data_IF_228966009004
#
_entry.id   IF_228966009004
#
_cell.length_a   1.000
_cell.length_b   1.000
_cell.length_c   1.000
_cell.angle_alpha   90.00
_cell.angle_beta   90.00
_cell.angle_gamma   90.00
#
_symmetry.space_group_name_H-M   'P 1'
#
loop_
_entity.id
_entity.type
_entity.pdbx_description
1 polymer ?
#
# COMPACT_ATOMS: atom_id res chain seq x y z
N UNK A 1 -5.59 3.92 -5.22
CA UNK A 1 -6.47 3.71 -5.76
C UNK A 1 -7.71 3.31 -4.66
N UNK A 2 -8.80 3.44 -5.41
CA UNK A 2 -10.14 3.68 -3.90
C UNK A 2 -10.10 2.21 -3.73
N UNK A 3 -11.08 1.94 -2.60
CA UNK A 3 -11.43 0.87 -1.89
C UNK A 3 -12.11 -0.08 -2.67
N UNK A 4 -13.49 1.03 -3.36
CA UNK A 4 -14.90 0.34 -3.67
C UNK A 4 -14.08 -0.54 -5.35
N UNK A 5 -13.32 0.18 -5.50
CA UNK A 5 -12.55 -0.34 -7.20
C UNK A 5 -11.94 -1.32 -6.73
N UNK A 6 -11.32 -1.79 -6.08
CA UNK A 6 -10.93 -2.46 -5.60
C UNK A 6 -11.41 -3.91 -5.23
N UNK A 7 -12.75 -3.99 -4.83
CA UNK A 7 -13.70 -4.28 -4.06
C UNK A 7 -14.08 -5.34 -5.63
N UNK A 8 -14.23 -3.94 -6.51
CA UNK A 8 -15.16 -4.36 -7.48
C UNK A 8 -14.03 -5.23 -8.60
N UNK A 9 -12.61 -5.09 -8.63
CA UNK A 9 -12.10 -6.18 -9.48
C UNK A 9 -12.09 -7.62 -8.92
N UNK A 10 -12.01 -7.24 -7.50
CA UNK A 10 -11.72 -8.93 -7.08
C UNK A 10 -13.30 -9.63 -7.06
N UNK A 11 -14.10 -8.99 -6.72
CA UNK A 11 -15.64 -9.49 -7.32
C UNK A 11 -15.91 -10.20 -9.02
N UNK A 12 -15.58 -9.62 -9.76
CA UNK A 12 -15.37 -9.72 -10.94
C UNK A 12 -14.65 -10.87 -11.31
N UNK A 13 -13.56 -11.38 -10.73
CA UNK A 13 -12.19 -12.56 -11.00
C UNK A 13 -11.90 -12.99 -9.82
N UNK A 14 -12.95 -13.98 -8.84
CA UNK A 14 -13.08 -14.15 -7.43
C UNK A 14 -12.16 -15.50 -7.31
N UNK A 15 -11.76 -16.67 -8.52
CA UNK A 15 -11.25 -17.85 -8.75
C UNK A 15 -9.49 -17.14 -9.01
N UNK A 16 -9.23 -15.84 -9.11
CA UNK A 16 -7.84 -15.37 -9.90
C UNK A 16 -6.73 -15.36 -8.33
N UNK A 17 -5.98 -15.92 -8.88
CA UNK A 17 -5.04 -15.70 -8.11
C UNK A 17 -4.61 -13.97 -7.55
N UNK A 18 -3.93 -14.28 -6.71
CA UNK A 18 -2.99 -12.42 -6.30
C UNK A 18 -1.57 -12.03 -6.47
N UNK A 19 -1.00 -11.29 -7.18
CA UNK A 19 0.52 -10.98 -7.11
C UNK A 19 0.62 -9.25 -7.17
N UNK A 20 1.25 -9.40 -5.69
CA UNK A 20 1.25 -7.70 -5.27
C UNK A 20 2.97 -7.33 -5.52
N UNK A 21 2.82 -6.20 -6.41
CA UNK A 21 4.59 -6.15 -7.40
C UNK A 21 4.79 -5.05 -6.31
N UNK A 22 5.90 -4.77 -5.86
CA UNK A 22 6.62 -3.20 -5.53
C UNK A 22 7.06 -2.63 -6.16
N UNK A 23 8.09 -0.95 -5.52
CA UNK A 23 8.02 0.00 -6.51
C UNK A 23 9.24 -0.41 -7.50
N UNK A 24 9.77 -1.93 -7.09
CA UNK A 24 11.24 -1.74 -7.62
C UNK A 24 11.23 -3.19 -8.32
N UNK A 25 9.66 -3.48 -8.54
CA UNK A 25 8.88 -4.43 -9.76
C UNK A 25 9.43 -5.98 -8.69
N UNK A 26 9.85 -5.84 -7.58
CA UNK A 26 9.77 -7.33 -7.10
C UNK A 26 8.55 -7.89 -6.23
N UNK A 27 8.45 -8.86 -5.92
CA UNK A 27 6.74 -9.24 -5.78
C UNK A 27 6.89 -9.60 -4.17
N UNK A 28 5.97 -9.18 -3.83
CA UNK A 28 5.66 -10.13 -2.33
C UNK A 28 5.40 -11.83 -2.38
N UNK A 29 6.10 -12.29 -2.00
CA UNK A 29 6.03 -13.99 -1.90
C UNK A 29 4.27 -14.67 -1.80
N UNK A 30 4.22 -15.36 -3.14
CA UNK A 30 2.78 -15.70 -3.12
C UNK A 30 2.10 -16.60 -1.98
N UNK A 31 2.41 -16.99 -0.99
CA UNK A 31 2.27 -17.67 0.23
C UNK A 31 1.96 -16.70 1.70
N UNK A 32 1.67 -15.28 1.08
CA UNK A 32 1.33 -14.26 1.89
C UNK A 32 -0.26 -14.37 2.11
N UNK A 33 -0.19 -13.64 3.58
CA UNK A 33 -1.62 -13.69 4.34
C UNK A 33 -2.51 -11.97 4.37
N UNK A 34 -3.35 -11.81 4.50
CA UNK A 34 -3.89 -10.54 4.83
C UNK A 34 -4.74 -10.74 6.36
N UNK A 35 -3.73 -10.49 7.21
CA UNK A 35 -4.22 -10.43 8.68
C UNK A 35 -4.98 -9.67 9.31
N UNK A 36 -4.98 -8.10 8.47
CA UNK A 36 -5.26 -7.63 9.55
C UNK A 36 -6.27 -6.33 8.40
N UNK A 37 -7.50 -6.13 8.28
CA UNK A 37 -7.77 -5.00 7.30
C UNK A 37 -8.27 -3.98 9.19
N UNK A 38 -7.46 -2.58 8.69
CA UNK A 38 -7.37 -1.06 9.22
C UNK A 38 -7.83 0.11 8.81
N UNK A 39 -8.55 0.42 9.73
CA UNK A 39 -8.68 2.50 9.34
C UNK A 39 -8.03 2.61 10.05
N UNK A 40 -6.80 3.62 9.55
CA UNK A 40 -5.67 4.86 9.42
C UNK A 40 -6.59 6.11 9.09
N UNK A 41 -6.36 7.08 10.30
CA UNK A 41 -6.67 7.99 10.49
C UNK A 41 -5.30 9.16 10.83
N UNK A 42 -5.48 9.83 10.17
CA UNK A 42 -3.92 10.63 10.98
C UNK A 42 -4.21 11.89 10.61
N UNK A 43 -3.58 12.78 11.67
CA UNK A 43 -4.28 14.53 11.73
C UNK A 43 -2.55 14.55 11.77
N UNK A 44 -2.02 15.81 11.05
CA UNK A 44 -1.08 16.17 11.34
C UNK A 44 -0.70 17.77 11.80
N UNK A 45 0.21 17.97 12.00
CA UNK A 45 0.65 19.44 12.21
C UNK A 45 2.39 19.62 11.74
N UNK A 46 2.19 20.75 10.37
CA UNK A 46 3.99 20.63 9.96
C UNK A 46 4.43 21.86 10.82
N UNK A 47 5.28 22.11 10.34
CA UNK A 47 6.82 22.71 11.27
C UNK A 47 6.57 23.94 11.12
N UNK A 48 5.29 24.43 10.55
CA UNK A 48 5.18 25.53 9.97
C UNK A 48 4.15 26.10 11.13
N UNK A 49 3.22 25.15 12.15
CA UNK A 49 2.16 24.88 13.02
C UNK A 49 0.80 24.80 12.24
N UNK A 50 0.79 24.69 11.24
CA UNK A 50 -0.12 24.60 9.96
C UNK A 50 -1.01 22.88 10.36
N UNK A 51 -2.34 23.07 10.95
CA UNK A 51 -2.96 21.57 11.15
C UNK A 51 -3.69 20.93 9.35
N UNK A 52 -3.05 19.89 9.23
CA UNK A 52 -3.48 19.04 8.51
C UNK A 52 -4.03 17.88 8.68
N UNK A 53 -5.77 17.88 8.80
CA UNK A 53 -6.47 16.59 9.06
C UNK A 53 -6.95 16.15 7.74
N UNK A 54 -6.94 14.45 7.62
CA UNK A 54 -7.81 13.49 7.49
C UNK A 54 -6.81 13.39 6.14
N UNK A 55 -5.68 12.60 6.68
CA UNK A 55 -5.12 11.05 5.60
C UNK A 55 -5.65 9.94 6.03
N UNK A 56 -6.91 9.65 5.92
CA UNK A 56 -7.99 8.13 6.23
C UNK A 56 -7.59 7.32 5.17
N UNK A 57 -7.30 6.36 5.34
CA UNK A 57 -6.47 4.96 4.62
C UNK A 57 -7.50 3.97 5.15
N UNK A 58 -7.40 2.90 4.30
CA UNK A 58 -7.71 1.51 4.52
C UNK A 58 -5.89 0.92 4.19
N UNK A 59 -6.14 0.12 5.44
CA UNK A 59 -4.40 -0.48 5.62
C UNK A 59 -4.97 -1.81 5.70
N UNK A 60 -4.35 -2.47 5.16
CA UNK A 60 -3.92 -4.16 4.91
C UNK A 60 -2.67 -4.39 5.61
N UNK A 61 -2.52 -5.31 6.36
CA UNK A 61 -1.34 -5.77 7.25
C UNK A 61 -1.30 -7.29 6.21
N UNK A 62 -0.03 -7.22 5.73
CA UNK A 62 0.48 -8.36 4.95
C UNK A 62 1.34 -8.93 5.27
N UNK A 63 1.69 -10.15 6.17
CA UNK A 63 2.28 -11.77 6.06
C UNK A 63 2.65 -12.41 5.58
N UNK A 64 3.95 -12.77 5.17
CA UNK A 64 4.73 -13.80 4.89
C UNK A 64 4.95 -14.77 5.90
N UNK A 65 4.43 -15.83 6.01
CA UNK A 65 4.69 -17.09 7.06
C UNK A 65 5.62 -18.40 5.64
N UNK A 66 5.69 -19.13 6.65
CA UNK A 66 6.36 -20.50 6.99
C UNK A 66 5.58 -21.40 5.80
N UNK A 67 4.30 -21.21 5.34
CA UNK A 67 3.23 -22.02 4.58
C UNK A 67 3.06 -21.94 2.82
N UNK A 68 4.72 -22.16 2.42
CA UNK A 68 4.73 -22.13 0.94
C UNK A 68 3.79 -22.90 0.05
N UNK A 69 2.11 -23.30 0.55
CA UNK A 69 1.25 -23.91 -0.22
C UNK A 69 0.21 -22.83 -0.09
N UNK A 70 0.01 -21.56 0.91
CA UNK A 70 -1.27 -21.27 0.94
C UNK A 70 -0.95 -20.38 -0.38
N UNK A 71 -2.31 -20.03 -0.86
CA UNK A 71 -2.86 -19.01 -2.18
C UNK A 71 -4.22 -18.02 -1.61
N UNK A 72 -4.10 -17.16 -1.93
CA UNK A 72 -4.74 -16.02 -1.41
C UNK A 72 -5.52 -15.84 -2.48
N UNK A 73 -6.73 -16.53 -2.72
CA UNK A 73 -8.06 -15.89 -4.13
C UNK A 73 -8.76 -14.76 -4.19
N UNK A 74 -8.89 -14.22 -5.48
CA UNK A 74 -9.66 -12.69 -5.15
C UNK A 74 -11.01 -12.60 -4.36
N UNK A 75 -11.13 -13.78 -4.59
CA UNK A 75 -12.43 -13.96 -3.77
C UNK A 75 -12.91 -13.72 -2.31
N UNK A 76 -12.10 -14.90 -1.67
CA UNK A 76 -11.31 -14.98 -0.10
C UNK A 76 -11.16 -13.31 0.24
N UNK A 77 -10.12 -12.77 -0.56
CA UNK A 77 -9.73 -11.53 -0.33
C UNK A 77 -10.86 -10.42 -0.36
N UNK A 78 -11.97 -10.38 -0.91
CA UNK A 78 -13.10 -9.32 -1.31
C UNK A 78 -13.97 -10.10 -0.43
N UNK A 79 -14.08 -10.95 0.13
CA UNK A 79 -14.90 -11.19 1.98
C UNK A 79 -14.03 -10.60 3.01
N UNK A 80 -12.61 -10.50 2.77
CA UNK A 80 -11.98 -10.13 3.74
C UNK A 80 -12.23 -8.36 3.89
N UNK A 81 -12.00 -8.03 2.83
CA UNK A 81 -12.69 -6.59 2.52
C UNK A 81 -13.89 -6.48 3.41
N UNK A 82 -14.98 -7.14 2.70
CA UNK A 82 -16.04 -7.17 3.21
C UNK A 82 -16.20 -7.26 4.23
N UNK A 83 -15.62 -7.96 5.48
CA UNK A 83 -15.12 -7.82 6.79
C UNK A 83 -14.85 -6.50 7.66
N UNK A 84 -13.92 -5.81 6.66
CA UNK A 84 -13.39 -4.50 7.20
C UNK A 84 -14.62 -3.48 6.98
N UNK A 85 -15.43 -3.81 6.63
CA UNK A 85 -16.84 -2.57 6.75
C UNK A 85 -16.88 -2.40 8.12
N UNK A 86 -16.58 -3.23 9.08
CA UNK A 86 -17.16 -3.12 10.26
C UNK A 86 -16.29 -1.87 11.34
N UNK A 87 -15.13 -1.80 10.53
CA UNK A 87 -13.70 -0.89 11.12
C UNK A 87 -14.04 0.64 10.16
N UNK A 88 -14.03 0.11 8.79
CA UNK A 88 -13.78 1.57 7.85
C UNK A 88 -15.27 2.25 7.94
N UNK A 89 -15.09 3.56 7.73
CA UNK A 89 -15.47 4.29 7.96
C UNK A 89 -16.92 4.60 6.77
N UNK A 90 -16.25 4.09 5.38
CA UNK A 90 -16.64 3.87 4.06
C UNK A 90 -15.56 3.45 2.94
N UNK A 91 -16.32 3.87 1.42
CA UNK A 91 -15.31 2.83 0.62
C UNK A 91 -14.69 3.48 -0.35
N UNK A 92 -14.80 4.67 -0.23
CA UNK A 92 -14.03 6.16 -0.60
C UNK A 92 -12.65 6.14 -0.09
N UNK A 93 -12.17 5.35 0.52
CA UNK A 93 -10.75 5.25 0.80
C UNK A 93 -9.50 4.95 0.03
N UNK A 94 -8.45 5.17 -0.06
CA UNK A 94 -7.71 4.90 -0.60
C UNK A 94 -6.57 3.70 0.35
N UNK A 95 -6.75 2.44 -0.62
CA UNK A 95 -6.03 1.30 -0.02
C UNK A 95 -4.04 1.47 0.42
N UNK A 96 -3.56 0.86 1.21
CA UNK A 96 -2.25 0.50 1.91
C UNK A 96 -2.09 -0.31 1.87
N UNK A 97 -1.03 -1.33 1.82
CA UNK A 97 -0.66 -2.44 1.72
C UNK A 97 0.62 -2.43 2.99
N UNK A 98 0.58 -2.65 3.96
CA UNK A 98 1.76 -2.54 5.02
C UNK A 98 2.32 -4.49 5.07
N UNK A 99 3.64 -3.74 4.74
CA UNK A 99 4.36 -5.28 4.16
C UNK A 99 5.77 -4.82 5.26
N UNK A 100 6.30 -6.15 5.36
CA UNK A 100 7.71 -6.36 6.62
C UNK A 100 8.17 -6.81 5.56
N UNK A 101 10.12 -6.39 5.39
CA UNK A 101 10.58 -7.10 4.96
C UNK A 101 12.14 -6.61 5.24
N UNK A 102 13.07 -5.49 5.23
CA UNK A 102 14.25 -5.04 6.24
C UNK A 102 13.46 -4.35 7.10
N UNK A 103 12.44 -3.63 6.56
CA UNK A 103 11.48 -2.38 7.84
C UNK A 103 10.25 -2.51 7.00
N UNK A 104 9.36 -2.40 8.13
CA UNK A 104 7.72 -2.08 8.19
C UNK A 104 7.04 -0.95 7.10
N UNK A 105 6.83 -1.20 6.06
CA UNK A 105 6.61 -0.20 4.68
C UNK A 105 5.30 -0.23 4.55
N UNK A 106 4.86 0.84 4.41
CA UNK A 106 3.31 1.19 3.39
C UNK A 106 3.35 1.40 2.55
N UNK A 107 2.36 0.80 1.62
CA UNK A 107 2.33 1.08 0.23
C UNK A 107 1.35 1.15 -0.28
N UNK A 108 1.00 2.13 -1.02
CA UNK A 108 -0.47 2.62 -1.67
C UNK A 108 -0.80 1.53 -2.73
N UNK A 109 -1.74 0.81 -3.11
CA UNK A 109 -2.26 0.24 -4.34
C UNK A 109 -2.39 1.30 -5.52
N UNK A 110 -1.34 1.71 -6.08
CA UNK A 110 -1.76 2.37 -7.20
C UNK A 110 -2.78 1.98 -8.46
N UNK A 111 -2.74 0.28 -8.80
CA UNK A 111 -3.71 -0.20 -9.67
C UNK A 111 -3.97 -1.75 -9.40
N UNK A 112 -4.21 -2.07 -10.04
CA UNK A 112 -5.15 -3.63 -9.79
C UNK A 112 -5.96 -3.72 -11.46
N UNK A 113 -5.62 -4.63 -11.79
CA UNK A 113 -5.81 -5.64 -12.94
C UNK A 113 -5.63 -6.37 -13.52
N UNK A 114 -6.61 -7.59 -13.85
CA UNK A 114 -6.70 -8.71 -14.32
C UNK A 114 -5.99 -9.20 -15.32
N UNK A 115 -5.04 -10.04 -15.54
CA UNK A 115 -3.87 -10.76 -16.40
C UNK A 115 -4.22 -12.36 -16.32
N UNK A 116 -4.83 -12.54 -17.28
CA UNK A 116 -4.48 -14.41 -17.52
C UNK A 116 -5.25 -14.93 -16.28
N UNK A 117 -4.63 -15.73 -15.37
CA UNK A 117 -4.89 -16.24 -14.10
C UNK A 117 -4.47 -15.25 -12.86
N UNK A 118 -4.49 -14.55 -12.88
CA UNK A 118 -3.80 -13.33 -11.60
C UNK A 118 -4.27 -11.84 -11.55
N UNK A 119 -4.87 -11.47 -10.28
CA UNK A 119 -5.32 -9.98 -10.31
C UNK A 119 -3.55 -9.63 -10.36
N UNK A 120 -2.78 -8.31 -10.89
CA UNK A 120 -2.12 -7.67 -10.74
C UNK A 120 -2.06 -6.61 -9.99
N UNK A 121 -1.63 -6.47 -8.96
CA UNK A 121 -2.03 -5.40 -7.77
C UNK A 121 -0.45 -4.52 -7.41
N UNK A 122 -0.43 -3.31 -8.13
CA UNK A 122 0.49 -2.31 -8.23
C UNK A 122 0.94 -1.91 -7.13
N UNK A 123 1.94 -2.02 -6.38
CA UNK A 123 2.37 -1.02 -5.13
C UNK A 123 3.27 0.04 -5.59
N UNK A 124 3.12 1.29 -4.81
CA UNK A 124 3.74 2.62 -5.32
C UNK A 124 4.38 2.72 -3.83
N UNK A 125 5.55 4.04 -4.23
CA UNK A 125 6.39 4.62 -3.53
C UNK A 125 5.44 5.60 -1.92
N UNK A 126 5.70 5.79 -0.74
CA UNK A 126 5.12 6.99 -0.42
C UNK A 126 6.79 7.41 0.06
N UNK A 127 6.58 9.33 -0.03
CA UNK A 127 7.27 10.07 0.01
C UNK A 127 7.52 11.00 1.56
N UNK A 128 7.80 11.02 1.93
CA UNK A 128 7.79 12.00 3.25
C UNK A 128 7.99 13.32 2.48
N UNK A 129 7.69 14.87 3.12
CA UNK A 129 7.97 16.32 3.11
C UNK A 129 7.94 17.20 4.10
N UNK A 130 8.18 18.18 3.85
CA UNK A 130 8.35 19.28 4.96
C UNK A 130 7.42 20.05 4.31
N UNK A 131 5.91 20.25 5.05
CA UNK A 131 4.92 21.10 4.29
C UNK A 131 5.46 22.29 4.32
N UNK A 132 6.48 23.03 5.01
CA UNK A 132 6.95 24.49 5.40
C UNK A 132 8.05 25.03 5.26
N UNK A 133 8.63 24.36 3.84
CA UNK A 133 9.59 24.99 3.33
C UNK A 133 10.27 25.86 3.74
N UNK A 134 9.52 27.25 3.43
CA UNK A 134 9.77 28.55 3.44
C UNK A 134 10.34 28.85 5.20
N UNK A 135 9.36 28.59 6.14
CA UNK A 135 9.33 28.82 7.39
C UNK A 135 10.56 27.87 8.36
N UNK A 136 11.07 26.82 7.14
CA UNK A 136 12.13 26.04 8.11
C UNK A 136 13.63 26.36 7.04
N UNK A 137 13.48 27.20 6.55
CA UNK A 137 14.67 27.68 5.61
C UNK A 137 15.44 26.71 4.61
N UNK A 138 14.50 25.89 4.12
CA UNK A 138 14.83 24.47 2.75
C UNK A 138 14.09 25.32 1.86
N UNK A 139 14.44 26.43 0.99
CA UNK A 139 13.83 26.37 -0.05
C UNK A 139 15.10 25.70 -1.15
N UNK A 140 14.37 24.63 -1.44
CA UNK A 140 15.05 24.08 -3.12
C UNK A 140 15.54 22.53 -3.11
N UNK A 141 15.58 21.87 -1.96
CA UNK A 141 16.39 20.61 -1.81
C UNK A 141 15.57 19.81 -0.77
N UNK A 142 15.08 18.81 -1.09
CA UNK A 142 14.61 17.93 -0.22
C UNK A 142 14.81 16.22 -0.81
N UNK A 143 15.14 15.44 -0.10
CA UNK A 143 15.56 13.90 -0.47
C UNK A 143 14.32 13.56 -1.07
N UNK A 144 13.09 13.78 -1.57
CA UNK A 144 11.83 13.60 -1.46
C UNK A 144 11.50 13.69 -2.98
N UNK A 145 11.83 15.07 -3.43
CA UNK A 145 11.85 14.82 -5.10
C UNK A 145 12.80 14.45 -5.92
N UNK A 146 12.57 13.58 -6.74
CA UNK A 146 13.16 12.54 -7.52
C UNK A 146 13.65 13.79 -8.68
N UNK A 147 14.39 14.02 -8.32
CA UNK A 147 15.38 14.45 -9.44
C UNK A 147 16.65 13.14 -9.59
N UNK A 148 16.57 12.28 -10.35
CA UNK A 148 17.58 11.03 -10.83
C UNK A 148 18.88 11.42 -10.32
N UNK A 149 19.28 11.03 -8.98
CA UNK A 149 21.34 11.43 -9.20
C UNK A 149 21.33 9.77 -9.23
N UNK A 150 21.75 9.37 -10.23
CA UNK A 150 22.66 8.08 -10.08
C UNK A 150 23.34 7.61 -9.29
N UNK A 151 23.56 6.51 -7.81
CA UNK A 151 24.31 5.50 -7.49
C UNK A 151 23.70 4.50 -7.07
N UNK A 152 24.19 3.29 -8.11
CA UNK A 152 23.87 1.70 -7.85
C UNK A 152 24.43 1.83 -5.95
N UNK A 153 23.38 1.10 -5.20
CA UNK A 153 23.50 0.07 -4.46
C UNK A 153 22.50 -1.02 -4.43
N UNK A 154 22.79 -2.01 -4.73
CA UNK A 154 21.61 -3.00 -4.65
C UNK A 154 21.92 -3.47 -3.19
N UNK A 155 20.96 -3.38 -2.06
CA UNK A 155 20.96 -4.34 -0.86
C UNK A 155 19.69 -5.35 -1.11
N UNK A 156 20.00 -6.02 -1.38
CA UNK A 156 19.09 -7.37 -1.79
C UNK A 156 19.06 -7.46 -0.27
N UNK A 157 17.75 -7.69 0.61
CA UNK A 157 17.36 -8.58 1.70
C UNK A 157 16.37 -9.51 0.66
N UNK A 158 16.67 -11.00 1.61
CA UNK A 158 16.08 -12.01 1.33
C UNK A 158 14.97 -12.47 0.24
#
# INVERSE_FOLDING_TARGET
MKLKDLKATLVLHPEALLRFTLPDGDQIPAHFHITEVGHVAKRFIDCGGTLHDTADTCLLQTYVADDFDHRLDAGTFAKILQLGDRVLPHDDLDVEVEYEDCAITQFPITSAAFSGDYIEIQLGEKHTDCLAKEKCGIEGKGCGTGDKADTETSVSCC
#
